data_IF_212899372117
#
_entry.id   IF_212899372117
#
_cell.length_a   1.000
_cell.length_b   1.000
_cell.length_c   1.000
_cell.angle_alpha   90.00
_cell.angle_beta   90.00
_cell.angle_gamma   90.00
#
_symmetry.space_group_name_H-M   'P 1'
#
loop_
_entity.id
_entity.type
_entity.pdbx_description
1 polymer ?
#
# COMPACT_ATOMS: atom_id res chain seq x y z
N UNK A 1 -0.61 26.20 -21.40
CA UNK A 1 -1.03 25.60 -20.29
C UNK A 1 -1.68 24.81 -19.79
N UNK A 2 -1.40 22.95 -20.55
CA UNK A 2 -1.67 21.84 -20.79
C UNK A 2 -2.23 21.24 -19.00
N UNK A 3 -3.11 20.99 -18.79
CA UNK A 3 -3.69 20.53 -17.52
C UNK A 3 -4.48 19.57 -17.84
N UNK A 4 -3.55 18.46 -18.11
CA UNK A 4 -4.09 17.06 -18.47
C UNK A 4 -3.23 15.92 -18.18
N UNK A 5 -2.20 16.31 -16.90
CA UNK A 5 -0.90 15.03 -17.11
C UNK A 5 -1.42 14.36 -15.17
N UNK A 6 -2.61 14.67 -15.22
CA UNK A 6 -3.22 13.44 -14.50
C UNK A 6 -3.28 12.39 -15.31
N UNK A 7 -2.48 11.51 -14.73
CA UNK A 7 -1.74 10.33 -15.30
C UNK A 7 -2.86 8.69 -15.06
N UNK A 8 -4.33 9.43 -16.32
CA UNK A 8 -5.46 8.28 -16.04
C UNK A 8 -5.10 7.23 -16.47
N UNK A 9 -5.21 6.41 -15.50
CA UNK A 9 -5.17 5.13 -15.24
C UNK A 9 -6.19 4.06 -16.62
N UNK A 10 -7.04 4.76 -17.00
CA UNK A 10 -8.02 4.76 -18.18
C UNK A 10 -9.42 4.79 -17.60
N UNK A 11 -10.56 4.94 -18.47
CA UNK A 11 -11.88 4.84 -18.27
C UNK A 11 -12.35 3.28 -17.73
N UNK A 12 -12.80 2.73 -16.34
CA UNK A 12 -13.33 1.27 -16.41
C UNK A 12 -14.94 1.65 -16.55
N UNK A 13 -15.56 0.30 -16.81
CA UNK A 13 -16.63 -0.08 -17.13
C UNK A 13 -17.13 0.11 -15.48
N UNK A 14 -16.99 -0.42 -14.98
CA UNK A 14 -17.05 -0.90 -13.00
C UNK A 14 -16.15 -0.55 -12.44
N UNK A 15 -17.09 0.28 -11.42
CA UNK A 15 -16.09 0.60 -10.23
C UNK A 15 -15.46 -0.34 -9.26
N UNK A 16 -15.29 -1.47 -9.75
CA UNK A 16 -14.95 -2.74 -8.61
C UNK A 16 -13.21 -2.98 -9.89
N UNK A 17 -13.73 -2.66 -11.22
CA UNK A 17 -12.41 -2.64 -12.22
C UNK A 17 -11.58 -1.63 -11.71
N UNK A 18 -11.68 -0.17 -11.16
CA UNK A 18 -11.42 0.80 -11.10
C UNK A 18 -10.50 0.61 -10.06
N UNK A 19 -10.83 0.33 -8.67
CA UNK A 19 -10.58 -0.04 -7.16
C UNK A 19 -9.77 -1.20 -7.57
N UNK A 20 -9.61 -2.50 -8.72
CA UNK A 20 -8.44 -3.25 -8.64
C UNK A 20 -7.17 -2.52 -9.56
N UNK A 21 -7.38 -2.00 -10.15
CA UNK A 21 -6.52 -1.02 -10.97
C UNK A 21 -5.72 -0.16 -9.94
N UNK A 22 -6.73 0.55 -9.08
CA UNK A 22 -5.71 1.65 -7.60
C UNK A 22 -5.50 0.63 -7.16
N UNK A 23 -5.35 -0.65 -6.73
CA UNK A 23 -4.84 -1.24 -5.77
C UNK A 23 -3.72 -1.89 -6.20
N UNK A 24 -3.25 -2.02 -7.71
CA UNK A 24 -2.51 -3.07 -8.37
C UNK A 24 -1.37 -1.63 -8.42
N UNK A 25 -1.60 -0.57 -8.83
CA UNK A 25 -0.59 0.29 -8.61
C UNK A 25 -0.26 0.82 -7.65
N UNK A 26 -0.65 0.48 -6.00
CA UNK A 26 -0.26 0.74 -5.04
C UNK A 26 0.45 -0.29 -5.09
N UNK A 27 0.04 -1.63 -5.15
CA UNK A 27 0.87 -2.34 -4.70
C UNK A 27 2.19 -2.67 -5.41
N UNK A 28 2.40 -2.35 -6.79
CA UNK A 28 3.72 -2.67 -7.33
C UNK A 28 4.63 -1.29 -6.55
N UNK A 29 4.17 -0.42 -6.44
CA UNK A 29 4.83 0.87 -5.57
C UNK A 29 5.18 0.30 -4.57
N UNK A 30 4.46 0.07 -3.39
CA UNK A 30 4.74 -0.13 -2.21
C UNK A 30 5.94 -1.66 -2.24
N UNK A 31 5.88 -2.47 -3.58
CA UNK A 31 7.06 -3.57 -3.35
C UNK A 31 8.00 -2.98 -3.85
N UNK A 32 7.79 -2.21 -4.78
CA UNK A 32 9.31 -1.66 -5.52
C UNK A 32 10.06 -0.42 -4.22
N UNK A 33 9.09 -0.12 -3.44
CA UNK A 33 9.80 0.67 -2.77
C UNK A 33 10.20 0.29 -1.26
N UNK A 34 9.43 -0.76 -0.90
CA UNK A 34 10.15 -1.60 0.10
C UNK A 34 11.56 -1.93 0.11
N UNK A 35 12.25 -1.38 1.35
CA UNK A 35 13.43 -1.68 1.63
C UNK A 35 13.29 -2.83 2.72
N UNK A 36 14.57 -4.25 3.05
CA UNK A 36 14.08 -5.00 4.03
C UNK A 36 15.32 -4.46 5.28
N UNK A 37 13.83 -3.93 6.32
CA UNK A 37 14.18 -3.84 7.51
C UNK A 37 13.66 -2.45 7.54
N UNK A 38 12.84 -1.65 6.83
CA UNK A 38 11.59 -0.74 6.71
C UNK A 38 10.25 -0.98 7.67
N UNK A 39 9.82 -0.10 8.18
CA UNK A 39 8.94 -0.15 8.92
C UNK A 39 7.38 0.55 8.41
N UNK A 40 6.52 -0.07 8.26
CA UNK A 40 4.71 0.19 7.85
C UNK A 40 4.70 1.53 7.40
N UNK A 41 5.45 2.40 8.77
CA UNK A 41 5.28 3.87 8.84
C UNK A 41 6.34 4.59 7.56
N UNK A 42 7.62 3.77 7.87
CA UNK A 42 8.44 4.72 7.07
C UNK A 42 7.66 4.37 5.33
N UNK A 43 7.53 3.25 5.21
CA UNK A 43 7.06 2.60 3.61
C UNK A 43 5.73 3.63 3.30
N UNK A 44 5.18 3.93 4.46
CA UNK A 44 3.47 4.52 4.24
C UNK A 44 4.28 6.12 4.09
N UNK A 45 5.01 6.64 5.03
CA UNK A 45 5.47 7.83 4.18
C UNK A 45 6.28 7.84 2.96
N UNK A 46 7.38 6.93 2.72
CA UNK A 46 7.67 7.12 1.10
C UNK A 46 6.64 7.16 0.17
N UNK A 47 5.41 6.24 0.71
CA UNK A 47 4.32 6.30 -0.39
C UNK A 47 3.56 7.63 -0.87
N UNK A 48 3.57 8.46 1.09
CA UNK A 48 3.05 9.43 0.84
C UNK A 48 3.86 10.97 0.24
N UNK A 49 4.74 10.42 0.49
CA UNK A 49 6.12 11.80 -0.30
C UNK A 49 6.34 11.31 -1.77
N UNK A 50 6.71 10.41 -2.21
CA UNK A 50 6.88 10.27 -3.88
C UNK A 50 6.38 9.32 -4.41
N UNK A 51 4.54 8.73 -3.85
CA UNK A 51 3.82 7.60 -4.49
C UNK A 51 2.69 8.84 -5.10
N UNK A 52 2.13 8.09 -6.15
CA UNK A 52 1.08 8.49 -6.63
C UNK A 52 -0.48 8.39 -5.80
N UNK A 53 -1.15 8.93 -5.39
CA UNK A 53 -2.69 8.65 -4.91
C UNK A 53 -3.46 8.41 -5.75
N UNK A 54 -4.17 6.88 -6.65
CA UNK A 54 -4.89 6.75 -7.40
C UNK A 54 -6.25 7.27 -6.33
N UNK A 55 -6.98 7.81 -7.73
CA UNK A 55 -8.37 8.70 -7.08
C UNK A 55 -9.19 8.37 -8.17
N UNK A 56 -10.38 7.89 -7.59
CA UNK A 56 -11.80 6.80 -9.01
C UNK A 56 -12.76 8.43 -8.65
N UNK A 57 -12.45 8.50 -9.81
CA UNK A 57 -13.92 9.58 -9.97
C UNK A 57 -15.02 9.09 -10.73
N UNK A 58 -16.02 9.34 -10.68
CA UNK A 58 -17.66 8.62 -10.96
C UNK A 58 -18.77 9.02 -10.04
N UNK A 59 -19.89 8.93 -11.05
CA UNK A 59 -21.35 8.67 -10.21
C UNK A 59 -21.44 7.93 -9.14
N UNK A 60 -21.10 6.40 -9.36
CA UNK A 60 -20.92 5.84 -8.31
C UNK A 60 -19.95 5.70 -7.96
N UNK A 61 -19.20 6.62 -6.60
CA UNK A 61 -17.89 6.28 -6.03
C UNK A 61 -18.60 5.40 -4.32
N UNK A 62 -18.26 3.81 -4.74
CA UNK A 62 -17.84 3.24 -3.09
C UNK A 62 -16.99 4.26 -2.34
N UNK A 63 -17.08 3.15 -1.02
CA UNK A 63 -15.81 3.60 -0.30
C UNK A 63 -14.46 3.49 0.37
N UNK A 64 -14.03 3.43 -1.37
CA UNK A 64 -12.86 3.24 -1.21
C UNK A 64 -11.54 4.20 -1.08
N UNK A 65 -11.12 3.79 -0.54
CA UNK A 65 -9.92 4.95 0.26
C UNK A 65 -8.47 4.27 0.15
N UNK A 66 -7.91 4.79 -0.91
CA UNK A 66 -6.33 4.41 -1.27
C UNK A 66 -5.62 4.49 -0.47
N UNK A 67 -5.50 5.59 0.73
CA UNK A 67 -4.70 5.82 1.72
C UNK A 67 -5.41 4.42 3.03
N UNK A 68 -6.36 4.38 3.12
CA UNK A 68 -6.59 3.44 4.07
C UNK A 68 -6.29 1.71 3.52
N UNK A 69 -6.12 1.32 2.14
CA UNK A 69 -5.74 0.09 1.49
C UNK A 69 -4.03 0.22 1.77
N UNK A 70 -3.44 1.47 1.11
CA UNK A 70 -2.24 1.68 1.37
C UNK A 70 -1.55 1.41 2.97
N UNK A 71 -1.73 2.04 3.55
CA UNK A 71 -1.21 1.41 4.99
C UNK A 71 -1.67 -0.29 5.58
N UNK A 72 -2.91 -0.87 5.12
CA UNK A 72 -3.29 -2.22 5.43
C UNK A 72 -1.68 -2.67 4.58
N UNK A 73 -1.95 -2.26 3.32
CA UNK A 73 -0.33 -3.19 2.51
C UNK A 73 0.59 -3.03 3.08
N UNK A 74 1.36 -1.68 3.47
CA UNK A 74 2.47 -1.80 3.96
C UNK A 74 2.65 -2.83 4.94
N UNK A 75 1.82 -2.41 6.16
CA UNK A 75 1.70 -3.56 7.46
C UNK A 75 1.64 -5.17 7.04
N UNK A 76 1.23 -5.19 5.99
CA UNK A 76 1.35 -7.09 5.11
C UNK A 76 2.95 -7.24 4.81
N UNK A 77 3.36 -5.96 3.87
CA UNK A 77 4.70 -6.54 3.24
C UNK A 77 5.60 -6.05 4.02
N UNK A 78 5.12 -5.36 4.88
CA UNK A 78 6.72 -5.64 6.22
C UNK A 78 6.51 -6.84 7.06
N UNK A 79 5.10 -7.38 7.53
CA UNK A 79 4.76 -8.32 8.65
C UNK A 79 5.49 -9.66 6.88
N UNK A 80 5.62 -9.86 6.22
CA UNK A 80 5.74 -10.65 4.96
C UNK A 80 7.42 -10.63 4.83
N UNK A 81 8.32 -9.72 5.19
CA UNK A 81 9.73 -9.54 5.13
C UNK A 81 10.69 -9.23 6.73
N UNK A 82 9.58 -9.17 7.69
CA UNK A 82 10.20 -9.33 9.02
C UNK A 82 10.15 -11.03 9.51
N UNK A 83 11.59 -10.86 9.65
CA UNK A 83 12.05 -12.46 10.32
C UNK A 83 11.46 -12.91 11.33
N UNK A 84 10.45 -13.64 11.28
CA UNK A 84 10.09 -14.25 12.26
C UNK A 84 10.62 -14.54 13.56
N UNK A 85 10.24 -13.40 14.51
CA UNK A 85 11.70 -13.81 15.52
C UNK A 85 10.88 -14.68 15.66
N UNK A 86 11.32 -16.10 15.79
CA UNK A 86 11.38 -16.92 17.03
C UNK A 86 11.23 -16.58 18.17
N UNK A 87 10.13 -15.97 18.98
CA UNK A 87 10.15 -16.11 20.58
C UNK A 87 11.32 -16.95 21.06
N UNK A 88 12.46 -16.85 21.30
CA UNK A 88 13.29 -17.15 22.63
C UNK A 88 12.47 -16.89 23.67
N UNK A 89 11.73 -18.00 23.66
CA UNK A 89 11.11 -18.12 25.09
C UNK A 89 12.46 -18.61 26.39
N UNK A 90 13.29 -17.29 26.63
CA UNK A 90 14.36 -18.02 27.71
C UNK A 90 13.52 -18.74 29.16
N UNK A 91 13.13 -20.08 29.16
CA UNK A 91 13.49 -20.82 30.14
C UNK A 91 14.35 -20.31 30.98
N UNK A 92 14.17 -19.43 31.93
CA UNK A 92 14.55 -19.51 32.90
C UNK A 92 13.95 -20.73 34.00
N UNK A 93 13.89 -21.56 34.10
CA UNK A 93 13.79 -22.51 34.90
C UNK A 93 14.98 -22.28 36.05
N UNK A 94 14.34 -21.51 36.78
CA UNK A 94 15.15 -21.31 38.27
C UNK A 94 14.85 -22.87 39.11
N UNK A 95 16.10 -23.60 38.90
CA UNK A 95 16.22 -24.55 40.46
C UNK A 95 17.81 -24.77 40.38
#
# INVERSE_FOLDING_TARGET
MDKSQEYNSGVYDTYGEAVSKCKAILDDFLESAYQPGDTAETLYSTYVHYGETPIIWGDNLGDFDSNDYARLRCREIVKLHQPRIKKFIRDIDNE
#
